data_IF_980068212713
#
_entry.id   IF_980068212713
#
_cell.length_a   1.000
_cell.length_b   1.000
_cell.length_c   1.000
_cell.angle_alpha   90.00
_cell.angle_beta   90.00
_cell.angle_gamma   90.00
#
_symmetry.space_group_name_H-M   'P 1'
#
loop_
_entity.id
_entity.type
_entity.pdbx_description
1 polymer ?
#
# COMPACT_ATOMS: atom_id res chain seq x y z
N UNK A 1 -37.33 35.11 60.05
CA UNK A 1 -37.10 35.08 58.59
C UNK A 1 -35.58 34.51 58.70
N UNK A 2 -35.05 33.61 58.78
CA UNK A 2 -33.77 33.40 58.49
C UNK A 2 -33.34 33.18 57.42
N UNK A 3 -32.01 33.78 56.73
CA UNK A 3 -31.57 34.42 55.36
C UNK A 3 -30.57 32.38 55.25
N UNK A 4 -30.18 31.82 53.78
CA UNK A 4 -29.66 30.83 53.75
C UNK A 4 -28.26 30.66 53.64
N UNK A 5 -27.32 29.80 54.41
CA UNK A 5 -25.97 29.67 54.86
C UNK A 5 -25.43 29.66 53.11
N UNK A 6 -24.57 30.11 53.34
CA UNK A 6 -23.39 30.07 51.92
C UNK A 6 -22.12 29.76 52.34
N UNK A 7 -22.18 28.09 52.14
CA UNK A 7 -21.59 27.35 51.99
C UNK A 7 -20.38 27.56 51.52
N UNK A 8 -18.96 27.82 51.81
CA UNK A 8 -17.83 28.11 51.08
C UNK A 8 -17.46 26.91 50.85
N UNK A 9 -17.45 26.75 49.04
CA UNK A 9 -16.55 25.28 48.90
C UNK A 9 -14.83 25.84 48.71
N UNK A 10 -14.05 24.61 49.37
CA UNK A 10 -12.61 24.81 49.57
C UNK A 10 -11.80 24.80 48.30
N UNK A 11 -11.51 26.39 48.20
CA UNK A 11 -10.29 26.20 47.37
C UNK A 11 -9.36 25.04 46.36
N UNK A 12 -9.69 24.55 45.28
CA UNK A 12 -9.07 23.44 44.86
C UNK A 12 -7.35 23.61 44.40
N UNK A 13 -6.49 23.30 45.14
CA UNK A 13 -5.00 22.82 45.05
C UNK A 13 -4.77 22.56 43.96
N UNK A 14 -3.61 23.28 43.58
CA UNK A 14 -2.71 23.83 42.34
C UNK A 14 -2.74 21.65 42.04
N UNK A 15 -3.07 21.22 40.45
CA UNK A 15 -2.54 20.22 40.19
C UNK A 15 -1.17 19.84 40.01
N UNK A 16 -0.53 19.53 40.46
CA UNK A 16 0.68 19.17 40.30
C UNK A 16 0.71 18.41 38.77
N UNK A 17 1.79 19.02 37.63
CA UNK A 17 1.83 18.46 36.55
C UNK A 17 2.18 17.25 36.63
N UNK A 18 1.30 16.00 36.30
CA UNK A 18 1.44 15.23 35.59
C UNK A 18 2.04 15.00 34.67
N UNK A 19 3.30 14.14 34.12
CA UNK A 19 3.50 14.18 32.60
C UNK A 19 2.30 13.45 31.94
N UNK A 20 2.25 14.04 30.76
CA UNK A 20 1.18 13.21 29.55
C UNK A 20 1.49 11.89 29.24
N UNK A 21 -0.04 11.17 29.66
CA UNK A 21 0.01 9.77 29.56
C UNK A 21 1.12 9.67 28.63
N UNK A 22 2.01 8.36 28.48
CA UNK A 22 2.72 7.40 27.30
C UNK A 22 1.89 7.19 25.67
N UNK A 23 0.84 7.36 25.90
CA UNK A 23 0.30 7.45 24.50
C UNK A 23 -0.10 8.83 24.16
N UNK A 24 0.25 10.10 24.82
CA UNK A 24 0.23 11.13 24.07
C UNK A 24 1.40 11.48 23.19
N UNK A 25 2.46 11.16 24.27
CA UNK A 25 3.66 11.36 23.52
C UNK A 25 4.68 10.37 22.35
N UNK A 26 3.42 9.07 22.01
CA UNK A 26 3.54 8.21 20.57
C UNK A 26 2.63 8.89 19.59
N UNK A 27 1.55 9.39 20.25
CA UNK A 27 0.74 9.76 19.22
C UNK A 27 1.42 11.26 18.18
N UNK A 28 1.98 12.32 19.07
CA UNK A 28 2.79 12.96 18.49
C UNK A 28 4.14 12.96 17.86
N UNK A 29 4.35 11.90 18.02
CA UNK A 29 5.98 11.36 16.95
C UNK A 29 5.29 10.78 15.52
N UNK A 30 3.66 10.22 15.38
CA UNK A 30 3.14 9.84 14.41
C UNK A 30 2.38 11.52 13.76
N UNK A 31 2.45 12.49 14.35
CA UNK A 31 1.57 13.64 13.58
C UNK A 31 2.95 14.47 13.49
N UNK A 32 4.39 14.38 14.28
CA UNK A 32 5.13 15.45 13.60
C UNK A 32 4.80 15.61 12.05
N UNK A 33 5.05 16.64 11.29
CA UNK A 33 4.80 16.72 10.31
C UNK A 33 5.56 15.76 9.46
N UNK A 34 5.66 14.39 9.18
CA UNK A 34 6.48 13.90 8.16
C UNK A 34 6.77 14.85 6.89
N UNK A 35 7.81 15.32 6.83
CA UNK A 35 8.40 15.99 5.40
C UNK A 35 7.56 15.14 4.51
N UNK A 36 6.33 16.22 3.42
CA UNK A 36 5.93 15.41 2.59
C UNK A 36 6.50 16.03 1.71
N UNK A 37 8.00 15.19 1.73
CA UNK A 37 8.74 14.95 0.99
C UNK A 37 8.21 15.14 -0.53
N UNK A 38 8.52 15.91 -1.13
CA UNK A 38 9.26 16.40 -2.32
C UNK A 38 8.22 16.30 -3.82
N UNK A 39 7.35 15.20 -4.03
CA UNK A 39 7.07 15.86 -5.85
C UNK A 39 6.28 16.86 -6.05
N UNK A 40 5.41 17.33 -4.82
CA UNK A 40 4.44 18.39 -5.33
C UNK A 40 5.31 19.44 -6.07
N UNK A 41 6.39 19.85 -5.12
CA UNK A 41 6.89 21.38 -5.06
C UNK A 41 7.91 21.13 -6.26
N UNK A 42 8.27 20.16 -6.26
CA UNK A 42 9.56 20.15 -6.97
C UNK A 42 8.88 20.44 -8.78
N UNK A 43 8.07 18.88 -9.03
CA UNK A 43 6.56 19.08 -10.01
C UNK A 43 6.13 20.38 -10.62
N UNK A 44 5.91 21.31 -9.78
CA UNK A 44 5.41 22.82 -9.76
C UNK A 44 6.34 23.13 -10.16
N UNK A 45 7.59 23.42 -10.48
CA UNK A 45 8.94 24.04 -10.51
C UNK A 45 9.43 24.07 -11.79
N UNK A 46 9.13 23.13 -12.65
CA UNK A 46 9.55 23.33 -14.09
C UNK A 46 11.26 22.83 -13.74
N UNK A 47 12.03 22.34 -12.95
CA UNK A 47 13.06 22.48 -13.42
C UNK A 47 13.90 21.17 -13.77
N UNK A 48 14.61 21.10 -14.77
CA UNK A 48 15.42 20.37 -15.51
C UNK A 48 16.38 19.35 -14.07
N UNK A 49 15.82 18.14 -14.15
CA UNK A 49 16.30 16.92 -13.10
C UNK A 49 15.48 15.80 -12.49
N UNK A 50 13.76 16.47 -12.68
CA UNK A 50 12.73 15.89 -12.37
C UNK A 50 13.26 13.92 -12.56
N UNK A 51 13.84 14.39 -13.82
CA UNK A 51 14.25 12.69 -14.61
C UNK A 51 14.34 11.93 -13.11
N UNK A 52 15.27 12.09 -12.23
CA UNK A 52 15.96 11.12 -11.26
C UNK A 52 14.76 10.81 -9.71
N UNK A 53 13.53 11.88 -9.79
CA UNK A 53 12.25 11.74 -9.04
C UNK A 53 11.29 10.93 -9.60
N UNK A 54 11.39 10.50 -10.98
CA UNK A 54 10.00 9.51 -11.49
C UNK A 54 10.79 8.28 -12.05
N UNK A 55 12.57 8.09 -11.73
CA UNK A 55 13.12 6.52 -11.78
C UNK A 55 12.86 5.75 -10.46
N UNK A 56 11.91 4.83 -11.13
CA UNK A 56 12.23 3.61 -10.03
C UNK A 56 13.02 3.15 -9.64
N UNK A 57 12.89 2.94 -8.36
CA UNK A 57 14.27 2.22 -7.84
C UNK A 57 14.18 1.00 -7.49
N UNK A 58 14.70 -0.21 -7.90
CA UNK A 58 14.33 -1.39 -7.50
C UNK A 58 15.08 -1.76 -5.94
N UNK A 59 14.50 -1.99 -4.85
CA UNK A 59 14.67 -2.24 -3.56
C UNK A 59 15.61 -2.44 -3.51
N UNK A 60 16.84 -2.61 -2.39
CA UNK A 60 17.91 -3.65 -3.01
C UNK A 60 18.27 -4.46 -1.36
N UNK A 61 18.04 -5.49 -1.34
CA UNK A 61 18.19 -6.16 -0.11
C UNK A 61 19.98 -5.97 0.85
N UNK A 62 20.15 -6.57 1.90
CA UNK A 62 20.87 -6.66 2.44
C UNK A 62 22.30 -7.19 2.38
N UNK A 63 23.18 -7.21 1.85
CA UNK A 63 24.82 -7.70 0.93
C UNK A 63 24.87 -8.92 1.70
N UNK A 64 24.57 -9.04 2.99
CA UNK A 64 24.39 -10.25 4.11
C UNK A 64 22.83 -10.97 4.35
N UNK A 65 22.51 -11.95 4.03
CA UNK A 65 20.91 -12.19 4.19
C UNK A 65 21.53 -13.59 5.31
N UNK A 66 19.82 -13.47 6.41
CA UNK A 66 19.93 -14.54 6.90
C UNK A 66 19.41 -15.75 6.62
N UNK A 67 20.03 -16.98 7.15
CA UNK A 67 19.36 -18.36 6.91
C UNK A 67 18.77 -18.95 8.13
N UNK A 68 17.91 -19.48 7.85
CA UNK A 68 16.35 -19.09 7.01
C UNK A 68 16.29 -17.70 6.66
N UNK A 69 16.21 -17.08 5.70
CA UNK A 69 15.66 -15.95 5.55
C UNK A 69 14.02 -15.52 5.89
N UNK A 70 14.03 -14.46 6.92
CA UNK A 70 12.77 -14.19 6.84
C UNK A 70 12.44 -12.75 6.50
N UNK A 71 11.82 -12.02 6.20
CA UNK A 71 11.48 -10.87 6.18
C UNK A 71 10.95 -9.67 7.20
N UNK A 72 10.76 -8.90 7.46
CA UNK A 72 9.76 -7.94 8.24
C UNK A 72 9.48 -6.43 7.77
N UNK A 73 8.57 -6.78 7.19
CA UNK A 73 8.25 -5.47 6.55
C UNK A 73 7.39 -4.17 7.20
N UNK A 74 7.46 -2.97 6.91
CA UNK A 74 7.11 -1.94 7.83
C UNK A 74 7.79 -1.92 9.05
N UNK A 75 8.71 -2.05 9.57
CA UNK A 75 9.47 -2.97 10.39
C UNK A 75 9.13 -1.59 11.36
N UNK A 76 9.01 -0.74 10.92
CA UNK A 76 9.47 1.19 11.87
C UNK A 76 10.38 0.75 12.95
N UNK A 77 9.74 1.43 14.24
CA UNK A 77 11.20 0.75 15.30
C UNK A 77 11.17 -0.43 15.81
N UNK A 78 10.30 -1.10 15.69
CA UNK A 78 10.35 -3.10 15.45
C UNK A 78 11.43 -3.60 15.27
N UNK A 79 12.60 -3.77 15.33
CA UNK A 79 13.60 -3.88 14.78
C UNK A 79 13.79 -5.37 15.32
N UNK A 80 13.60 -6.75 14.46
CA UNK A 80 13.56 -7.84 14.88
C UNK A 80 14.97 -9.01 14.83
N UNK A 81 15.09 -9.55 15.90
CA UNK A 81 16.29 -10.15 14.99
C UNK A 81 16.06 -11.49 14.46
N UNK A 82 16.85 -11.56 13.22
CA UNK A 82 16.78 -13.22 12.64
C UNK A 82 16.10 -12.56 11.44
N UNK A 83 15.48 -11.28 11.60
CA UNK A 83 14.73 -10.57 10.21
C UNK A 83 15.80 -9.95 9.12
N UNK A 84 15.21 -9.70 7.73
CA UNK A 84 15.59 -8.92 7.50
C UNK A 84 14.48 -8.06 7.70
N UNK A 85 14.92 -6.82 8.39
CA UNK A 85 13.85 -5.39 8.26
C UNK A 85 13.75 -4.54 7.21
N UNK A 86 12.76 -3.90 7.01
CA UNK A 86 12.93 -3.53 5.49
C UNK A 86 11.66 -1.88 6.26
N UNK A 87 12.02 -0.80 5.72
CA UNK A 87 10.84 0.20 6.21
C UNK A 87 12.05 0.75 5.40
N UNK A 88 10.12 2.49 4.97
CA UNK A 88 10.78 3.02 4.06
C UNK A 88 11.39 4.41 5.04
N UNK A 89 11.14 4.49 6.13
CA UNK A 89 12.11 5.09 6.98
C UNK A 89 13.33 4.54 7.99
N UNK A 90 14.27 4.32 7.40
CA UNK A 90 15.31 3.45 8.31
C UNK A 90 15.95 4.28 9.43
N UNK A 91 15.22 4.35 11.04
CA UNK A 91 15.97 4.70 11.94
C UNK A 91 16.78 3.73 12.69
N UNK A 92 17.24 2.42 12.57
CA UNK A 92 18.52 1.60 12.33
C UNK A 92 19.43 1.09 11.75
N UNK A 93 20.51 0.69 11.85
CA UNK A 93 21.41 0.35 10.86
C UNK A 93 21.02 -1.17 10.44
N UNK A 94 20.38 -1.17 10.77
CA UNK A 94 19.69 -3.32 10.48
C UNK A 94 18.53 -2.74 9.83
N UNK A 95 17.89 -1.66 9.51
CA UNK A 95 16.93 -1.41 8.57
C UNK A 95 17.11 -1.34 6.93
N UNK A 96 16.79 -1.76 6.20
CA UNK A 96 16.97 -1.44 4.88
C UNK A 96 16.35 -0.88 4.67
N UNK A 97 16.36 -0.11 3.63
CA UNK A 97 15.20 0.86 3.35
C UNK A 97 14.91 0.35 2.06
N UNK A 98 13.49 0.61 2.34
CA UNK A 98 12.47 -0.42 1.08
C UNK A 98 11.33 0.05 1.06
N UNK A 99 10.73 0.61 0.04
CA UNK A 99 9.49 1.35 -0.23
C UNK A 99 8.45 -0.14 -0.81
N UNK A 100 7.60 -0.10 -0.44
CA UNK A 100 6.54 -1.06 -0.70
C UNK A 100 5.91 -1.28 -2.15
N UNK A 101 5.49 -0.24 -2.33
CA UNK A 101 5.43 0.33 -3.74
C UNK A 101 6.23 0.05 -5.10
N UNK A 102 7.84 0.29 -4.77
CA UNK A 102 8.91 0.11 -5.71
C UNK A 102 9.07 -1.43 -6.29
N UNK A 103 9.41 -1.60 -7.16
CA UNK A 103 9.49 -3.15 -7.97
C UNK A 103 10.88 -3.72 -6.56
N UNK A 104 10.15 -4.49 -6.51
CA UNK A 104 10.71 -5.86 -5.77
C UNK A 104 12.12 -6.54 -6.69
N UNK A 105 13.31 -6.80 -5.96
CA UNK A 105 14.07 -7.66 -6.73
C UNK A 105 13.79 -8.81 -7.36
N UNK A 106 13.73 -8.96 -8.31
CA UNK A 106 13.93 -10.57 -9.06
C UNK A 106 14.67 -10.53 -10.19
N UNK A 107 15.03 -11.90 -10.21
CA UNK A 107 14.31 -12.97 -8.92
C UNK A 107 15.39 -13.09 -7.80
N UNK A 108 15.27 -13.32 -6.57
CA UNK A 108 15.28 -13.36 -5.25
C UNK A 108 16.27 -14.30 -5.46
N UNK A 109 17.46 -13.69 -4.24
CA UNK A 109 18.57 -15.01 -4.74
C UNK A 109 17.97 -15.66 -3.80
N UNK A 110 17.13 -16.19 -2.68
CA UNK A 110 16.65 -17.15 -2.83
C UNK A 110 14.88 -17.19 -2.01
N UNK A 111 13.84 -18.17 -2.14
CA UNK A 111 12.40 -17.74 -1.04
C UNK A 111 12.96 -17.42 0.27
N UNK A 112 12.18 -16.53 0.63
CA UNK A 112 11.76 -16.62 1.67
C UNK A 112 11.10 -17.52 2.49
N UNK A 113 11.77 -17.65 3.54
CA UNK A 113 10.85 -19.02 4.65
C UNK A 113 9.37 -18.33 5.30
N UNK A 114 9.57 -17.34 5.36
CA UNK A 114 8.02 -16.42 5.77
C UNK A 114 8.37 -15.17 5.98
N UNK A 115 7.40 -13.90 6.11
CA UNK A 115 7.18 -12.70 6.36
C UNK A 115 6.13 -12.38 8.09
N UNK A 116 6.41 -11.18 8.36
CA UNK A 116 5.73 -10.66 9.95
C UNK A 116 5.68 -9.22 8.84
N UNK A 117 4.56 -8.47 9.38
CA UNK A 117 4.16 -7.26 9.24
C UNK A 117 3.20 -6.77 10.83
N UNK A 118 3.26 -5.81 10.70
CA UNK A 118 2.62 -5.63 12.15
C UNK A 118 1.88 -3.69 11.55
N UNK A 119 0.94 -3.06 11.48
CA UNK A 119 0.68 -1.72 11.05
C UNK A 119 0.65 -1.60 9.91
N UNK A 120 0.67 -1.93 9.23
CA UNK A 120 1.95 -1.92 7.95
C UNK A 120 0.40 -1.69 6.56
N UNK A 121 -0.08 -2.22 6.33
CA UNK A 121 -1.00 -2.37 5.09
C UNK A 121 -2.41 -1.65 5.06
N UNK A 122 -2.33 -1.59 6.33
CA UNK A 122 -3.78 -0.72 6.41
C UNK A 122 -3.57 0.85 6.12
N UNK A 123 -2.50 1.05 5.79
CA UNK A 123 -1.76 2.48 5.06
C UNK A 123 -1.59 2.68 3.54
N UNK A 124 -2.21 1.61 2.80
CA UNK A 124 -2.09 1.33 1.50
C UNK A 124 -3.36 1.17 0.98
N UNK A 125 -4.20 2.06 -0.30
CA UNK A 125 -5.26 1.57 -0.96
C UNK A 125 -5.51 -0.23 -1.28
N UNK A 126 -6.53 -0.20 -1.12
CA UNK A 126 -6.90 -1.96 -1.72
C UNK A 126 -5.87 -2.71 -2.99
N UNK A 127 -5.81 -1.97 -3.71
CA UNK A 127 -5.26 -1.97 -5.17
C UNK A 127 -3.45 -2.29 -4.58
N UNK A 128 -3.06 -1.44 -3.80
CA UNK A 128 -2.05 -1.32 -3.70
C UNK A 128 -1.88 -2.50 -2.50
N UNK A 129 -2.12 -2.78 -1.60
CA UNK A 129 -2.06 -3.98 -0.83
C UNK A 129 -2.16 -5.20 -1.63
N UNK A 130 -3.45 -5.37 -3.04
CA UNK A 130 -2.64 -6.37 -3.77
C UNK A 130 -1.41 -6.85 -4.42
N UNK A 131 -1.06 -5.78 -4.99
CA UNK A 131 0.41 -5.51 -5.34
C UNK A 131 1.31 -5.75 -4.55
N UNK A 132 1.31 -5.13 -3.25
CA UNK A 132 2.49 -5.82 -2.16
C UNK A 132 2.28 -7.45 -1.59
N UNK A 133 1.08 -7.66 -1.72
CA UNK A 133 0.86 -9.29 -1.52
C UNK A 133 1.35 -10.37 -3.17
N UNK A 134 0.85 -9.64 -3.62
CA UNK A 134 1.58 -10.69 -5.27
C UNK A 134 3.18 -10.55 -5.49
N UNK A 135 3.54 -9.61 -4.71
CA UNK A 135 4.85 -9.23 -4.93
C UNK A 135 5.87 -10.22 -3.47
N UNK A 136 5.02 -10.12 -2.46
CA UNK A 136 5.31 -10.66 -1.55
C UNK A 136 5.48 -12.27 -1.26
N UNK A 137 3.88 -13.08 -2.52
CA UNK A 137 3.94 -14.00 -3.00
C UNK A 137 5.27 -14.76 -3.86
N UNK A 138 5.08 -13.91 -4.82
CA UNK A 138 6.55 -14.26 -5.34
C UNK A 138 7.94 -14.44 -4.74
N UNK A 139 8.02 -13.93 -3.57
CA UNK A 139 9.46 -13.45 -2.79
C UNK A 139 9.48 -15.04 -1.78
N UNK A 140 8.28 -15.71 -1.54
CA UNK A 140 7.87 -16.54 -0.21
C UNK A 140 8.51 -18.00 -1.24
N UNK A 141 9.09 -18.66 -0.33
CA UNK A 141 8.96 -20.18 -0.70
C UNK A 141 7.29 -20.73 -0.92
N UNK A 142 7.29 -21.73 -1.71
CA UNK A 142 5.69 -23.05 -1.26
C UNK A 142 5.79 -23.05 -0.12
N UNK A 143 4.46 -22.92 0.07
CA UNK A 143 4.03 -23.03 1.63
C UNK A 143 4.38 -22.03 3.02
N UNK A 144 5.39 -21.26 2.56
CA UNK A 144 5.76 -20.53 3.85
C UNK A 144 4.46 -19.69 4.05
N UNK A 145 4.98 -18.80 5.46
CA UNK A 145 3.91 -17.80 6.02
C UNK A 145 4.18 -16.94 6.07
N UNK A 146 3.13 -15.59 5.80
CA UNK A 146 3.21 -13.74 5.92
C UNK A 146 2.21 -13.85 6.87
N UNK A 147 3.36 -13.33 8.17
CA UNK A 147 2.32 -13.36 9.57
C UNK A 147 1.83 -11.41 9.41
N UNK A 148 0.61 -11.26 9.52
CA UNK A 148 0.30 -9.51 9.24
C UNK A 148 -1.05 -9.49 10.36
N UNK A 149 -0.64 -8.50 10.83
CA UNK A 149 -1.32 -7.79 11.90
C UNK A 149 -1.08 -6.40 11.60
N UNK A 150 -2.97 -6.00 12.42
CA UNK A 150 -3.31 -4.40 11.50
C UNK A 150 -5.05 -4.27 12.28
N UNK A 151 -5.37 -3.22 12.50
CA UNK A 151 -6.96 -2.64 13.13
C UNK A 151 -7.69 -3.39 12.15
N UNK A 152 -8.73 -4.21 13.17
CA UNK A 152 -9.68 -4.73 12.60
C UNK A 152 -10.86 -3.78 12.58
N UNK A 153 -11.81 -3.22 11.18
CA UNK A 153 -12.74 -2.53 10.82
C UNK A 153 -13.64 -2.77 11.65
N UNK A 154 -13.98 -4.07 11.87
CA UNK A 154 -15.03 -4.87 12.86
C UNK A 154 -14.98 -4.20 14.37
N UNK A 155 -14.23 -4.67 14.73
CA UNK A 155 -13.23 -3.73 16.09
C UNK A 155 -13.27 -2.98 16.61
N UNK A 156 -12.88 -2.14 15.44
CA UNK A 156 -12.92 -0.47 15.01
C UNK A 156 -14.49 0.06 15.45
N UNK A 157 -15.32 -0.75 15.02
CA UNK A 157 -16.65 0.22 14.51
C UNK A 157 -17.36 -0.43 16.28
N UNK A 158 -17.04 -1.51 16.65
CA UNK A 158 -17.39 -1.80 18.07
C UNK A 158 -17.01 -1.31 19.51
N UNK A 159 -15.58 -0.70 19.30
CA UNK A 159 -15.26 -0.25 20.05
C UNK A 159 -15.81 1.24 20.13
N UNK A 160 -15.97 1.87 19.11
CA UNK A 160 -16.46 3.56 18.68
C UNK A 160 -18.33 3.17 19.20
N UNK A 161 -18.96 2.02 19.29
CA UNK A 161 -20.26 1.98 19.37
C UNK A 161 -20.52 2.41 20.90
N UNK A 162 -21.55 3.51 21.28
CA UNK A 162 -21.79 4.60 22.10
C UNK A 162 -20.73 5.31 22.44
N UNK A 163 -19.83 5.72 21.78
CA UNK A 163 -18.94 6.36 21.48
C UNK A 163 -19.14 7.75 22.25
N UNK A 164 -19.29 8.56 23.25
CA UNK A 164 -19.59 9.85 23.76
C UNK A 164 -18.18 10.59 24.31
N UNK A 165 -17.61 10.88 23.67
CA UNK A 165 -16.75 11.84 24.16
C UNK A 165 -16.75 12.66 24.57
N UNK A 166 -16.33 12.86 26.23
CA UNK A 166 -16.40 14.24 27.04
C UNK A 166 -15.76 15.61 26.46
N UNK A 167 -16.26 16.80 26.80
CA UNK A 167 -15.19 17.51 26.59
C UNK A 167 -14.49 18.17 27.10
N UNK A 168 -12.97 18.33 26.11
CA UNK A 168 -11.95 18.11 27.05
C UNK A 168 -11.03 17.02 26.57
N UNK A 169 -11.66 16.09 26.63
CA UNK A 169 -10.56 14.67 25.93
C UNK A 169 -10.36 14.76 24.78
N UNK A 170 -9.05 14.44 24.32
CA UNK A 170 -7.79 14.08 23.29
C UNK A 170 -8.96 14.72 21.92
N UNK A 171 -9.71 13.57 21.68
CA UNK A 171 -10.32 12.97 20.76
C UNK A 171 -11.22 14.54 20.14
N UNK A 172 -11.93 14.89 21.61
CA UNK A 172 -12.54 15.76 20.89
C UNK A 172 -12.03 17.03 20.74
N UNK A 173 -10.95 17.50 21.85
CA UNK A 173 -10.55 18.74 22.05
C UNK A 173 -9.81 19.05 20.46
N UNK A 174 -8.93 18.09 19.87
CA UNK A 174 -7.94 17.73 18.72
C UNK A 174 -8.70 17.58 17.41
N UNK A 175 -9.68 16.54 17.47
CA UNK A 175 -10.36 16.49 15.99
C UNK A 175 -12.54 16.55 15.94
N UNK A 176 -12.67 17.31 16.99
CA UNK A 176 -13.86 17.33 17.23
C UNK A 176 -14.96 16.60 17.21
N UNK A 177 -14.42 15.19 17.14
CA UNK A 177 -15.52 14.12 17.41
C UNK A 177 -16.15 14.02 18.60
N UNK A 178 -17.85 13.78 18.18
CA UNK A 178 -18.92 14.32 18.83
C UNK A 178 -19.23 12.97 18.48
N UNK A 179 -19.50 12.26 18.10
CA UNK A 179 -20.33 10.61 17.42
C UNK A 179 -19.56 9.51 17.46
N UNK A 180 -20.14 8.69 17.50
CA UNK A 180 -19.93 7.20 17.20
C UNK A 180 -18.94 7.08 15.53
N UNK A 181 -20.03 8.16 14.74
CA UNK A 181 -19.63 7.68 13.35
C UNK A 181 -17.79 8.95 13.40
N UNK A 182 -18.23 9.99 13.86
CA UNK A 182 -16.22 10.63 14.41
C UNK A 182 -15.44 10.38 15.12
N UNK A 183 -16.08 9.34 15.69
CA UNK A 183 -14.74 8.11 16.56
C UNK A 183 -14.28 7.48 15.38
N UNK A 184 -15.28 6.50 14.54
CA UNK A 184 -14.95 5.75 13.49
C UNK A 184 -14.04 6.18 12.23
N UNK A 185 -14.53 7.48 12.06
CA UNK A 185 -13.87 8.53 11.10
C UNK A 185 -12.27 8.51 11.54
N UNK A 186 -12.48 9.06 12.88
CA UNK A 186 -10.54 9.11 13.52
C UNK A 186 -10.19 7.88 13.30
N UNK A 187 -10.17 6.67 13.99
CA UNK A 187 -9.68 5.32 14.27
C UNK A 187 -9.20 5.13 12.97
N UNK A 188 -10.17 5.36 11.49
CA UNK A 188 -9.73 5.39 10.54
C UNK A 188 -8.43 5.62 9.81
N UNK A 189 -8.31 7.31 10.16
CA UNK A 189 -7.54 8.42 8.94
C UNK A 189 -6.69 9.01 10.51
N UNK A 190 -6.60 8.98 11.40
CA UNK A 190 -5.78 9.48 12.75
C UNK A 190 -3.80 9.21 12.02
N UNK A 191 -3.85 7.63 11.96
CA UNK A 191 -2.52 6.93 11.88
C UNK A 191 -2.59 6.93 10.13
N UNK A 192 -3.40 7.61 9.30
CA UNK A 192 -2.94 7.63 7.74
C UNK A 192 -3.55 6.43 6.86
N UNK A 193 -4.59 5.99 7.58
CA UNK A 193 -5.17 4.36 7.49
C UNK A 193 -5.87 4.75 6.18
N UNK A 194 -5.61 4.13 5.05
CA UNK A 194 -6.54 4.09 3.46
C UNK A 194 -7.26 3.04 3.82
N UNK A 195 -7.24 1.75 4.05
CA UNK A 195 -8.28 1.09 3.69
C UNK A 195 -7.89 -0.25 5.03
N UNK A 196 -9.20 -0.13 5.85
CA UNK A 196 -9.51 -1.47 6.99
C UNK A 196 -9.93 -2.50 6.37
N UNK A 197 -9.52 -3.69 6.79
CA UNK A 197 -10.37 -5.00 7.01
C UNK A 197 -11.00 -5.26 7.68
N UNK A 198 -11.93 -6.39 7.46
CA UNK A 198 -12.30 -7.28 8.27
C UNK A 198 -12.21 -8.71 7.95
N UNK A 199 -12.42 -10.11 8.45
CA UNK A 199 -11.59 -10.95 8.47
C UNK A 199 -11.98 -11.70 6.90
N UNK A 200 -13.39 -11.52 6.08
CA UNK A 200 -13.63 -11.43 5.01
C UNK A 200 -13.17 -10.70 4.13
N UNK A 201 -12.93 -9.71 3.91
CA UNK A 201 -12.39 -8.87 3.21
C UNK A 201 -10.94 -9.22 2.86
N UNK A 202 -9.64 -8.99 3.92
CA UNK A 202 -8.69 -9.58 4.56
C UNK A 202 -8.35 -10.94 3.48
N UNK A 203 -9.19 -12.27 3.99
CA UNK A 203 -9.35 -13.67 3.38
C UNK A 203 -9.52 -13.68 1.80
N UNK A 204 -10.65 -12.29 0.95
CA UNK A 204 -10.41 -12.05 -0.20
C UNK A 204 -9.47 -11.56 -0.69
N UNK A 205 -8.81 -10.44 -0.14
CA UNK A 205 -7.93 -10.08 -0.66
C UNK A 205 -6.43 -11.21 -0.66
N UNK A 206 -6.35 -12.04 0.44
CA UNK A 206 -5.44 -13.08 0.51
C UNK A 206 -5.43 -14.01 -1.12
N UNK A 207 -6.75 -14.43 -1.32
CA UNK A 207 -6.63 -14.93 -1.81
C UNK A 207 -6.27 -14.56 -3.11
N UNK A 208 -6.50 -13.88 -3.91
CA UNK A 208 -6.55 -12.95 -5.19
C UNK A 208 -4.86 -12.71 -5.51
N UNK A 209 -4.10 -12.57 -4.46
CA UNK A 209 -2.64 -12.65 -4.09
C UNK A 209 -1.94 -14.66 -3.53
N UNK A 210 -2.67 -15.60 -4.02
CA UNK A 210 -2.61 -16.25 -4.10
C UNK A 210 -2.43 -17.07 -2.35
N UNK A 211 -2.81 -16.28 -1.68
CA UNK A 211 -2.74 -17.06 0.00
C UNK A 211 -4.14 -17.40 -0.01
N UNK A 212 -3.98 -18.57 1.64
CA UNK A 212 -4.81 -18.63 2.24
C UNK A 212 -5.01 -18.14 3.48
N UNK A 213 -5.54 -16.89 3.97
CA UNK A 213 -5.91 -16.09 5.43
C UNK A 213 -6.51 -17.40 6.47
N UNK A 214 -5.52 -17.67 7.76
CA UNK A 214 -5.80 -18.27 8.67
C UNK A 214 -5.80 -17.27 9.56
N UNK A 215 -7.12 -17.13 10.71
CA UNK A 215 -7.22 -16.41 11.71
C UNK A 215 -6.34 -16.85 12.82
N UNK A 216 -5.34 -16.42 13.45
CA UNK A 216 -4.97 -16.28 14.44
C UNK A 216 -5.06 -15.59 15.85
N UNK A 217 -4.52 -15.78 16.74
CA UNK A 217 -4.36 -14.78 17.79
C UNK A 217 -3.20 -13.54 17.80
N UNK A 218 -3.32 -12.27 18.56
CA UNK A 218 -1.98 -11.67 18.14
C UNK A 218 -0.97 -12.36 18.73
N UNK A 219 -0.57 -13.17 19.32
CA UNK A 219 0.43 -13.23 20.20
C UNK A 219 1.04 -14.86 19.40
N UNK A 220 0.08 -15.99 19.00
CA UNK A 220 -0.05 -16.94 18.31
C UNK A 220 0.09 -16.64 16.55
N UNK A 221 1.11 -17.73 15.98
CA UNK A 221 1.13 -17.77 14.78
C UNK A 221 1.33 -19.20 14.37
N UNK A 222 0.83 -20.17 13.21
CA UNK A 222 1.23 -21.19 12.99
C UNK A 222 2.62 -21.79 12.65
N UNK A 223 3.06 -20.74 12.66
CA UNK A 223 4.42 -20.40 12.64
C UNK A 223 5.15 -20.43 13.78
N UNK A 224 5.61 -21.16 14.47
CA UNK A 224 6.32 -20.87 16.04
C UNK A 224 7.29 -19.51 15.84
N UNK A 225 7.90 -19.62 15.06
CA UNK A 225 9.16 -18.22 14.81
C UNK A 225 8.50 -17.30 14.83
N UNK A 226 7.05 -17.27 14.16
CA UNK A 226 6.34 -16.09 14.20
C UNK A 226 5.88 -15.46 15.24
N UNK A 227 5.73 -16.32 16.13
CA UNK A 227 4.53 -15.94 17.58
C UNK A 227 5.43 -15.09 18.33
N UNK A 228 4.38 -14.21 18.49
CA UNK A 228 5.57 -13.28 19.59
C UNK A 228 6.12 -12.05 19.28
N UNK A 229 6.24 -11.45 17.79
CA UNK A 229 6.49 -10.90 17.25
C UNK A 229 6.23 -9.40 16.87
N UNK A 230 4.62 -9.16 18.08
CA UNK A 230 3.92 -7.83 17.71
C UNK A 230 4.26 -7.10 18.96
N UNK A 231 4.22 -5.94 18.78
CA UNK A 231 4.20 -4.85 19.63
C UNK A 231 3.26 -4.61 20.33
N UNK A 232 1.80 -4.88 19.97
CA UNK A 232 0.52 -4.96 20.56
C UNK A 232 0.08 -6.21 21.29
N UNK A 233 -0.47 -5.89 22.49
CA UNK A 233 -0.72 -7.09 23.74
C UNK A 233 -2.23 -6.73 23.03
N UNK A 234 -3.17 -8.50 23.22
CA UNK A 234 -4.30 -8.73 22.79
C UNK A 234 -5.52 -8.08 23.56
N UNK A 235 -5.68 -7.67 24.46
CA UNK A 235 -6.51 -6.99 25.52
C UNK A 235 -6.18 -5.30 24.80
N UNK A 236 -7.19 -5.01 24.22
CA UNK A 236 -7.53 -3.61 24.30
C UNK A 236 -7.23 -2.99 23.22
N UNK A 237 -6.79 -4.36 22.07
CA UNK A 237 -6.40 -3.26 20.95
C UNK A 237 -7.37 -3.84 19.77
N UNK A 238 -7.57 -3.05 19.42
CA UNK A 238 -8.66 -3.02 18.04
C UNK A 238 -8.15 -4.00 16.44
N UNK A 239 -6.89 -4.28 17.31
CA UNK A 239 -6.23 -5.36 16.27
C UNK A 239 -6.60 -6.75 15.95
N UNK A 240 -6.35 -7.34 14.44
CA UNK A 240 -6.82 -8.99 14.42
C UNK A 240 -5.38 -9.27 13.58
N UNK A 241 -5.26 -10.87 13.62
CA UNK A 241 -3.97 -11.34 13.55
C UNK A 241 -4.40 -12.09 12.07
N UNK A 242 -3.78 -12.34 11.51
CA UNK A 242 -3.57 -13.48 10.60
C UNK A 242 -2.23 -13.78 9.87
N UNK A 243 -2.46 -14.99 9.17
CA UNK A 243 -1.21 -16.09 8.95
C UNK A 243 -1.80 -16.05 7.54
N UNK A 244 -0.67 -15.53 6.68
CA UNK A 244 -1.35 -15.16 4.83
C UNK A 244 -0.56 -16.88 4.38
N UNK A 245 -0.70 -17.79 4.54
CA UNK A 245 -0.17 -19.17 3.66
C UNK A 245 -0.07 -19.73 2.35
N UNK A 246 0.67 -19.06 1.98
CA UNK A 246 0.98 -19.46 0.41
C UNK A 246 0.34 -21.06 -0.09
N UNK A 247 -0.36 -20.97 -0.93
CA UNK A 247 -1.09 -21.84 -1.80
C UNK A 247 -0.70 -21.89 -3.47
N UNK A 248 -0.83 -20.95 -3.92
CA UNK A 248 -0.70 -20.55 -5.25
C UNK A 248 0.67 -20.06 -5.61
N UNK A 249 1.21 -20.34 -6.16
CA UNK A 249 2.63 -19.62 -6.68
C UNK A 249 1.95 -18.18 -7.59
N UNK A 250 2.70 -16.86 -7.70
CA UNK A 250 2.52 -16.26 -8.47
C UNK A 250 4.05 -16.14 -9.19
N UNK A 251 4.16 -15.94 -10.25
CA UNK A 251 5.35 -15.29 -11.02
C UNK A 251 4.60 -14.03 -11.50
N UNK A 252 5.82 -13.58 -11.18
CA UNK A 252 6.02 -11.77 -12.00
C UNK A 252 6.79 -11.76 -12.89
N UNK A 253 6.29 -11.44 -14.09
CA UNK A 253 6.59 -10.74 -15.55
C UNK A 253 6.90 -9.23 -15.48
N UNK A 254 8.19 -8.81 -15.62
CA UNK A 254 8.32 -7.49 -15.81
C UNK A 254 9.05 -7.65 -17.43
N UNK A 255 7.93 -5.97 -18.19
CA UNK A 255 7.92 -5.95 -19.28
C UNK A 255 8.61 -4.61 -19.92
N UNK A 256 9.54 -4.33 -20.45
CA UNK A 256 10.27 -3.16 -21.10
C UNK A 256 9.12 -2.41 -21.57
N UNK A 257 8.60 -1.23 -22.17
CA UNK A 257 7.64 -0.52 -22.99
C UNK A 257 8.16 -0.95 -24.77
N UNK A 258 7.48 -1.61 -25.13
CA UNK A 258 7.30 -1.51 -26.41
C UNK A 258 6.66 -1.19 -27.83
N UNK A 259 5.76 -1.23 -28.30
CA UNK A 259 5.43 -0.09 -29.10
C UNK A 259 5.28 1.18 -28.74
N UNK A 260 5.63 2.39 -28.93
CA UNK A 260 5.12 4.01 -28.47
C UNK A 260 4.60 4.34 -29.92
N UNK A 261 3.34 5.01 -29.33
CA UNK A 261 2.28 5.78 -30.54
C UNK A 261 1.86 7.30 -29.68
N UNK A 262 1.70 8.27 -30.71
CA UNK A 262 1.78 9.42 -30.50
C UNK A 262 2.13 9.84 -28.99
N UNK A 263 3.28 9.66 -28.53
CA UNK A 263 4.36 10.23 -27.88
C UNK A 263 5.56 10.67 -28.06
N UNK A 264 6.02 11.64 -28.04
CA UNK A 264 7.05 12.13 -28.37
C UNK A 264 8.30 11.59 -27.33
N UNK A 265 9.09 11.39 -27.43
CA UNK A 265 9.99 10.32 -26.26
C UNK A 265 10.76 11.88 -25.97
N UNK A 266 11.10 12.15 -25.17
CA UNK A 266 12.16 13.74 -24.34
C UNK A 266 13.26 12.90 -24.00
N UNK A 267 13.20 11.93 -22.96
CA UNK A 267 14.55 11.52 -22.21
C UNK A 267 14.16 9.81 -21.98
N UNK A 268 15.09 8.90 -22.04
CA UNK A 268 14.90 7.90 -21.75
C UNK A 268 16.37 7.70 -20.12
N UNK A 269 15.86 6.60 -19.93
CA UNK A 269 16.28 6.09 -18.54
C UNK A 269 16.63 4.57 -18.35
N UNK A 270 17.46 3.98 -19.05
CA UNK A 270 17.71 2.20 -19.05
C UNK A 270 16.49 2.06 -20.00
N UNK A 271 15.79 1.38 -19.12
CA UNK A 271 14.23 0.68 -20.33
C UNK A 271 13.25 1.24 -20.39
N UNK A 272 13.17 2.40 -19.51
CA UNK A 272 12.17 3.29 -19.64
C UNK A 272 12.20 4.57 -19.78
N UNK A 273 11.14 5.23 -20.11
CA UNK A 273 10.91 6.63 -20.94
C UNK A 273 10.89 7.06 -19.60
N UNK A 274 11.56 8.06 -18.96
CA UNK A 274 11.52 9.32 -18.11
C UNK A 274 11.01 10.16 -18.53
N UNK A 275 10.73 10.69 -19.71
CA UNK A 275 10.14 11.93 -19.96
C UNK A 275 9.37 11.82 -21.28
N UNK A 276 8.03 12.03 -21.78
CA UNK A 276 7.53 12.20 -22.88
C UNK A 276 6.41 13.31 -22.88
N UNK A 277 5.93 13.66 -24.05
CA UNK A 277 4.57 14.59 -24.48
C UNK A 277 4.11 13.93 -25.32
N UNK A 278 2.15 14.11 -24.20
CA UNK A 278 1.76 13.43 -25.58
C UNK A 278 1.49 14.55 -26.65
N UNK A 279 1.03 14.02 -28.27
CA UNK A 279 1.11 14.89 -28.95
C UNK A 279 0.18 14.76 -29.91
N UNK A 280 -0.91 13.59 -30.04
CA UNK A 280 -2.31 13.34 -30.61
C UNK A 280 -2.86 12.35 -29.39
N UNK A 281 -4.34 12.58 -29.78
CA UNK A 281 -5.35 11.83 -29.31
C UNK A 281 -5.11 9.88 -29.63
N UNK A 282 -5.47 9.58 -28.26
CA UNK A 282 -5.20 7.61 -28.17
C UNK A 282 -3.82 7.06 -28.04
N UNK A 283 -3.06 8.76 -28.05
CA UNK A 283 -1.72 8.32 -27.76
C UNK A 283 -1.52 6.98 -26.56
N UNK A 284 -0.39 6.35 -27.12
CA UNK A 284 -0.19 4.78 -25.69
C UNK A 284 0.88 4.30 -26.61
N UNK A 285 1.44 3.84 -25.03
CA UNK A 285 2.15 2.56 -24.79
C UNK A 285 1.89 1.13 -24.90
N UNK A 286 2.70 0.26 -25.56
CA UNK A 286 1.93 -0.82 -25.54
C UNK A 286 3.26 -2.06 -25.05
N UNK A 287 2.65 -3.31 -24.45
CA UNK A 287 3.57 -4.63 -24.00
C UNK A 287 2.63 -5.63 -24.25
N UNK A 288 3.77 -6.19 -25.19
CA UNK A 288 3.66 -7.43 -25.85
C UNK A 288 3.64 -8.44 -24.73
N UNK A 289 2.92 -9.66 -24.01
CA UNK A 289 2.57 -10.75 -23.15
C UNK A 289 4.04 -11.91 -24.44
N UNK A 290 4.94 -12.17 -23.65
CA UNK A 290 5.50 -13.52 -24.18
C UNK A 290 4.85 -14.87 -24.50
N UNK A 291 3.76 -14.61 -23.73
CA UNK A 291 2.72 -15.60 -23.73
C UNK A 291 0.74 -14.73 -23.65
N UNK A 292 0.59 -15.74 -24.36
CA UNK A 292 -0.90 -15.02 -24.18
C UNK A 292 -1.41 -15.68 -22.60
N UNK A 293 -2.22 -14.89 -21.68
CA UNK A 293 -2.85 -15.34 -20.59
C UNK A 293 -4.39 -14.85 -20.44
N UNK A 294 -4.53 -15.87 -20.13
CA UNK A 294 -6.66 -15.45 -19.65
C UNK A 294 -6.80 -14.47 -18.49
N UNK A 295 -7.60 -13.84 -18.67
CA UNK A 295 -7.89 -12.43 -18.15
C UNK A 295 -8.04 -13.00 -16.42
N UNK A 296 -8.54 -14.07 -16.12
CA UNK A 296 -8.99 -14.65 -14.42
C UNK A 296 -7.75 -15.24 -14.23
N UNK A 297 -6.40 -15.85 -14.91
CA UNK A 297 -5.28 -15.62 -14.22
C UNK A 297 -4.14 -14.96 -14.04
N UNK A 298 -4.59 -13.40 -14.17
CA UNK A 298 -3.86 -12.60 -13.79
C UNK A 298 -4.45 -12.11 -12.23
N UNK A 299 -3.41 -12.08 -11.37
CA UNK A 299 -3.97 -11.99 -10.15
C UNK A 299 -3.58 -10.42 -9.70
N UNK A 300 -2.69 -9.30 -10.49
CA UNK A 300 -2.39 -7.98 -10.68
C UNK A 300 -1.86 -7.17 -11.84
N UNK A 301 -1.85 -6.60 -12.25
CA UNK A 301 -1.38 -5.71 -13.63
C UNK A 301 -0.59 -4.57 -12.83
N UNK A 302 0.39 -3.70 -13.12
CA UNK A 302 1.04 -2.70 -12.68
C UNK A 302 1.45 -2.08 -14.12
N UNK A 303 0.90 -1.07 -14.58
CA UNK A 303 1.98 -0.05 -16.00
C UNK A 303 2.11 1.17 -15.11
N UNK A 304 3.62 0.98 -14.96
CA UNK A 304 4.66 2.23 -14.59
C UNK A 304 4.46 3.65 -15.28
N UNK A 305 4.04 4.05 -15.26
CA UNK A 305 3.86 5.74 -15.39
C UNK A 305 3.27 6.92 -15.29
N UNK A 306 3.42 8.39 -15.22
CA UNK A 306 2.64 9.40 -14.40
C UNK A 306 2.63 9.94 -15.56
N UNK A 307 1.16 10.64 -15.18
CA UNK A 307 0.53 12.07 -15.76
C UNK A 307 1.04 12.76 -15.54
N UNK A 308 2.35 13.86 -15.78
CA UNK A 308 2.89 14.93 -14.77
C UNK A 308 1.95 16.54 -14.79
N UNK A 309 0.72 16.58 -15.90
CA UNK A 309 -0.23 17.72 -16.28
C UNK A 309 -1.17 17.56 -15.29
N UNK A 310 -1.47 15.91 -14.98
CA UNK A 310 -2.74 15.85 -14.39
C UNK A 310 -3.37 16.28 -12.60
N UNK A 311 -2.00 17.24 -12.46
CA UNK A 311 -2.91 17.69 -11.33
C UNK A 311 -3.38 19.29 -11.36
N UNK A 312 -3.83 19.39 -12.96
CA UNK A 312 -4.46 20.73 -13.28
C UNK A 312 -6.16 20.04 -13.45
N UNK A 313 -6.35 19.26 -13.92
CA UNK A 313 -7.37 18.53 -14.45
C UNK A 313 -7.05 17.00 -14.78
N UNK A 314 -8.43 16.84 -14.50
CA UNK A 314 -8.85 14.78 -14.60
C UNK A 314 -8.34 14.45 -16.35
N UNK A 315 -7.23 14.25 -16.13
CA UNK A 315 -6.53 12.88 -17.29
C UNK A 315 -6.90 12.18 -17.21
N UNK A 316 -7.89 11.48 -18.00
CA UNK A 316 -8.20 9.87 -18.06
C UNK A 316 -7.19 9.11 -18.30
N UNK A 317 -6.54 8.82 -17.86
CA UNK A 317 -5.58 7.36 -17.77
C UNK A 317 -6.67 5.80 -17.84
N UNK A 318 -6.36 4.90 -19.27
CA UNK A 318 -6.96 3.79 -19.45
C UNK A 318 -5.64 3.32 -19.71
N UNK A 319 -5.93 1.05 -18.97
CA UNK A 319 -5.37 0.24 -19.42
C UNK A 319 -6.30 -0.28 -20.14
N UNK A 320 -5.28 -0.26 -21.26
CA UNK A 320 -5.95 -0.74 -22.42
C UNK A 320 -5.56 -2.48 -22.59
N UNK A 321 -6.58 -3.53 -22.52
CA UNK A 321 -6.37 -4.79 -23.09
C UNK A 321 -6.71 -5.31 -24.20
N UNK A 322 -5.70 -6.08 -24.92
CA UNK A 322 -6.23 -6.81 -26.18
C UNK A 322 -6.22 -8.14 -26.08
N UNK A 323 -6.63 -8.70 -27.32
CA UNK A 323 -6.58 -10.08 -27.44
C UNK A 323 -7.55 -10.76 -28.53
N UNK A 324 -7.50 -11.75 -29.16
CA UNK A 324 -8.37 -12.52 -29.89
C UNK A 324 -9.52 -11.84 -30.18
N UNK A 325 -10.15 -11.67 -29.40
CA UNK A 325 -11.64 -10.94 -28.99
C UNK A 325 -11.51 -9.69 -29.41
N UNK A 326 -10.85 -8.84 -29.20
CA UNK A 326 -10.41 -7.58 -29.71
C UNK A 326 -9.90 -6.54 -28.37
N UNK A 327 -10.74 -5.62 -27.84
CA UNK A 327 -10.14 -4.29 -27.14
C UNK A 327 -11.24 -4.29 -25.97
N UNK A 328 -10.32 -4.01 -24.92
CA UNK A 328 -11.51 -3.56 -23.72
C UNK A 328 -10.17 -2.53 -22.87
N UNK A 329 -11.19 -1.92 -22.59
CA UNK A 329 -10.10 -0.73 -21.22
C UNK A 329 -10.72 -0.69 -20.37
N UNK A 330 -9.45 0.01 -19.36
CA UNK A 330 -10.18 0.14 -17.63
C UNK A 330 -9.89 1.73 -17.26
N UNK A 331 -10.76 2.32 -16.74
CA UNK A 331 -10.45 3.75 -16.39
C UNK A 331 -9.78 3.70 -14.97
N UNK A 332 -8.42 4.08 -15.31
CA UNK A 332 -7.80 4.08 -13.72
C UNK A 332 -8.01 5.52 -13.04
N UNK A 333 -8.61 5.25 -11.59
CA UNK A 333 -8.27 6.12 -10.69
C UNK A 333 -7.60 6.99 -9.88
N UNK A 334 -7.86 7.98 -9.82
CA UNK A 334 -6.15 8.84 -9.60
C UNK A 334 -6.25 9.30 -8.25
N UNK A 335 -6.84 9.20 -8.15
CA UNK A 335 -7.29 9.44 -6.39
C UNK A 335 -7.11 8.06 -5.37
N UNK A 336 -7.10 7.13 -6.22
CA UNK A 336 -6.80 5.55 -5.14
C UNK A 336 -5.53 5.24 -5.16
N UNK A 337 -4.81 6.15 -5.31
CA UNK A 337 -3.40 5.81 -5.21
C UNK A 337 -2.47 6.36 -4.21
N UNK A 338 -1.46 5.88 -3.54
CA UNK A 338 -0.20 6.43 -2.93
C UNK A 338 1.10 6.96 -3.88
N UNK A 339 1.39 6.86 -4.83
CA UNK A 339 2.04 6.57 -5.77
C UNK A 339 1.82 7.21 -7.28
N UNK A 340 1.74 7.99 -7.47
CA UNK A 340 1.37 9.28 -9.06
C UNK A 340 2.15 8.16 -10.18
N UNK A 341 3.39 6.87 -9.97
CA UNK A 341 3.62 6.42 -11.27
C UNK A 341 3.21 4.83 -11.00
N UNK A 342 1.99 4.98 -10.39
CA UNK A 342 1.53 3.29 -10.25
C UNK A 342 0.04 3.03 -11.19
N UNK A 343 -0.01 2.16 -11.77
CA UNK A 343 -1.64 2.11 -12.23
C UNK A 343 -1.96 0.57 -12.50
N UNK A 344 -2.79 0.68 -11.16
CA UNK A 344 -3.21 -0.82 -11.00
C UNK A 344 -4.30 -1.48 -11.64
N UNK A 345 -4.21 -2.49 -12.14
CA UNK A 345 -5.54 -3.23 -12.06
C UNK A 345 -6.00 -4.50 -11.63
N UNK A 346 -6.82 -4.63 -10.75
CA UNK A 346 -7.34 -5.83 -10.31
C UNK A 346 -7.96 -7.08 -11.00
N UNK A 347 -8.27 -8.13 -10.45
CA UNK A 347 -8.50 -9.24 -11.42
C UNK A 347 -10.44 -8.84 -11.76
N UNK A 348 -10.81 -8.01 -10.95
CA UNK A 348 -12.23 -7.51 -11.01
C UNK A 348 -12.68 -6.97 -12.42
N UNK A 349 -11.45 -5.82 -12.79
CA UNK A 349 -11.36 -4.68 -12.88
C UNK A 349 -10.94 -5.40 -14.53
N UNK A 350 -9.92 -6.46 -14.59
CA UNK A 350 -9.34 -6.80 -15.64
C UNK A 350 -10.93 -8.23 -16.52
N UNK A 351 -11.45 -8.56 -15.80
CA UNK A 351 -12.32 -9.20 -16.11
C UNK A 351 -13.34 -8.50 -16.79
N UNK A 352 -14.11 -7.21 -16.19
CA UNK A 352 -14.84 -6.40 -16.48
C UNK A 352 -14.01 -5.97 -18.27
N UNK A 353 -12.81 -5.40 -17.54
CA UNK A 353 -12.56 -4.62 -19.27
C UNK A 353 -12.80 -5.57 -20.61
N UNK A 354 -12.08 -7.08 -20.06
CA UNK A 354 -12.29 -7.95 -20.90
C UNK A 354 -13.09 -8.66 -21.28
N UNK A 355 -14.53 -8.58 -20.36
CA UNK A 355 -15.78 -8.85 -20.97
C UNK A 355 -15.96 -10.46 -20.47
N UNK A 356 -14.88 -10.54 -19.80
CA UNK A 356 -14.99 -12.73 -18.97
C UNK A 356 -13.27 -12.52 -18.51
N UNK A 357 -13.77 -13.50 -17.85
CA UNK A 357 -12.07 -14.13 -16.85
C UNK A 357 -11.64 -14.85 -17.66
N UNK A 358 -12.28 -15.82 -19.07
CA UNK A 358 -11.75 -16.45 -19.84
C UNK A 358 -10.73 -16.16 -21.01
N UNK A 359 -11.53 -14.72 -21.27
CA UNK A 359 -11.03 -13.92 -22.58
C UNK A 359 -9.45 -13.87 -22.16
N UNK A 360 -8.56 -14.44 -23.33
CA UNK A 360 -7.35 -14.31 -23.43
C UNK A 360 -6.56 -13.01 -23.76
N UNK A 361 -5.66 -12.37 -23.09
CA UNK A 361 -5.05 -11.08 -22.83
C UNK A 361 -3.47 -11.58 -23.67
N UNK A 362 -3.62 -10.69 -24.53
CA UNK A 362 -2.13 -10.71 -25.42
C UNK A 362 -0.94 -9.41 -25.42
N UNK A 363 -1.96 -8.45 -25.57
CA UNK A 363 -1.05 -7.36 -25.12
C UNK A 363 -2.17 -6.73 -24.22
N UNK A 364 -1.41 -5.63 -22.90
CA UNK A 364 -1.60 -4.50 -22.40
C UNK A 364 -1.19 -2.96 -22.92
N UNK A 365 -2.12 -1.66 -23.20
CA UNK A 365 -1.30 -0.80 -23.20
C UNK A 365 -2.10 0.38 -21.99
N UNK A 366 -1.30 1.29 -21.80
CA UNK A 366 -1.68 2.39 -21.17
C UNK A 366 -1.48 3.68 -22.32
N UNK A 367 -2.54 4.20 -21.78
CA UNK A 367 -2.93 5.82 -22.58
C UNK A 367 -2.63 6.29 -21.29
N UNK A 368 -1.77 7.25 -21.24
CA UNK A 368 -1.14 8.02 -20.27
C UNK A 368 -2.09 9.36 -19.93
N UNK A 369 -2.99 9.95 -21.22
CA UNK A 369 -3.31 11.61 -20.97
C UNK A 369 -3.75 11.69 -22.25
N UNK A 370 -3.91 13.49 -22.63
CA UNK A 370 -4.00 14.01 -23.36
C UNK A 370 -3.15 14.91 -24.02
N UNK A 371 -3.52 15.26 -25.45
CA UNK A 371 -2.49 16.03 -26.19
C UNK A 371 -1.72 17.01 -25.36
N UNK A 372 -0.54 17.11 -24.97
CA UNK A 372 0.13 18.70 -24.64
C UNK A 372 0.56 17.87 -23.15
N UNK A 373 -0.06 16.28 -22.85
CA UNK A 373 0.09 16.10 -21.24
C UNK A 373 1.62 15.81 -21.52
N UNK A 374 2.48 16.19 -20.35
CA UNK A 374 3.78 15.29 -19.99
C UNK A 374 3.64 14.34 -19.51
N UNK A 375 4.36 12.85 -19.50
CA UNK A 375 4.15 11.87 -18.95
C UNK A 375 5.67 11.29 -18.47
N UNK A 376 5.47 10.31 -18.20
CA UNK A 376 6.42 9.16 -17.50
C UNK A 376 5.60 7.71 -17.85
N UNK A 377 6.87 7.06 -18.41
CA UNK A 377 6.79 5.95 -19.12
C UNK A 377 7.59 4.66 -18.33
N UNK A 378 7.13 3.59 -17.60
CA UNK A 378 8.41 2.70 -17.38
C UNK A 378 7.97 1.40 -17.37
N UNK A 379 8.31 0.16 -17.25
CA UNK A 379 7.34 -1.02 -17.18
C UNK A 379 6.56 -1.87 -16.64
N UNK A 380 5.90 -2.59 -17.54
CA UNK A 380 5.00 -3.28 -17.14
C UNK A 380 4.90 -4.64 -16.53
N UNK A 381 4.30 -4.59 -14.59
CA UNK A 381 4.80 -5.96 -14.29
C UNK A 381 3.28 -6.69 -13.92
N UNK A 382 3.29 -7.45 -14.60
CA UNK A 382 1.97 -8.56 -14.55
C UNK A 382 2.60 -9.43 -13.43
N UNK A 383 1.40 -10.11 -12.62
CA UNK A 383 1.55 -11.27 -11.69
C UNK A 383 0.44 -11.91 -12.20
N UNK A 384 1.02 -13.31 -12.55
CA UNK A 384 0.07 -14.44 -12.99
C UNK A 384 -0.19 -15.62 -12.26
N UNK A 385 -1.17 -16.39 -11.83
CA UNK A 385 -0.86 -17.64 -11.13
C UNK A 385 0.20 -18.76 -11.55
N UNK A 386 0.77 -19.15 -11.18
CA UNK A 386 1.72 -20.06 -11.60
C UNK A 386 0.74 -21.30 -12.24
N UNK A 387 1.16 -21.69 -13.76
CA UNK A 387 0.26 -22.85 -13.73
C UNK A 387 0.68 -24.41 -13.70
#
# INVERSE_FOLDING_TARGET
MAGPDRRILPEASPRRDRPPPAHATMLSRFFAPRPRRFLLSQLLAGEPGLAGAFTWRTNRLPAALPDPLWLHFGCGENVLDGFVNLDFLPHDARVAQWDLLDPWPAPWPRPASGAFSEDTLEHFFLAEQLYILCELNAALAPGAVARTLMPSYARLVEYCRGFAPRPGEFLHATFGVETEADAVNAGMRFSGHRWLHDDASLARLARLAGFEAVKTSCAESTVAFLSNRNLRAEEGSAAFAHDLVKRVAIVRTTLAPGEIRGIEVVETVGEAIAFGEVREAGARVSWRLPHPVPAGEIACVNARGANLSAFREHSLKRLVFRGPWGEGAWALDETLKSKACMNLAMPAALALACGGADRVVEEIALEPGRSGDRVTIGPLEIFAYAR
#
